data_IF_998843589627
#
_entry.id   IF_998843589627
#
_cell.length_a   1.000
_cell.length_b   1.000
_cell.length_c   1.000
_cell.angle_alpha   90.00
_cell.angle_beta   90.00
_cell.angle_gamma   90.00
#
_symmetry.space_group_name_H-M   'P 1'
#
loop_
_entity.id
_entity.type
_entity.pdbx_description
1 polymer ?
#
# COMPACT_ATOMS: atom_id res chain seq x y z
N UNK A 1 -8.06 27.00 -32.10
CA UNK A 1 -7.29 26.74 -33.69
C UNK A 1 -7.60 25.24 -33.60
N UNK A 2 -8.64 25.07 -34.73
CA UNK A 2 -9.28 23.82 -34.99
C UNK A 2 -8.35 23.04 -35.93
N UNK A 3 -7.89 21.86 -36.30
CA UNK A 3 -7.58 21.32 -37.50
C UNK A 3 -8.15 19.46 -37.65
N UNK A 4 -8.99 19.53 -38.44
CA UNK A 4 -9.60 18.51 -38.70
C UNK A 4 -9.16 17.56 -40.12
N UNK A 5 -8.43 16.50 -39.93
CA UNK A 5 -8.14 15.61 -41.60
C UNK A 5 -8.41 13.98 -41.51
N UNK A 6 -9.79 14.06 -41.72
CA UNK A 6 -10.05 13.30 -43.10
C UNK A 6 -9.78 11.90 -43.52
N UNK A 7 -10.93 11.04 -43.32
CA UNK A 7 -10.09 9.89 -43.95
C UNK A 7 -10.04 9.81 -45.66
N UNK A 8 -9.87 8.63 -45.89
CA UNK A 8 -9.02 8.36 -47.59
C UNK A 8 -9.13 6.43 -47.14
N UNK A 9 -10.87 6.43 -47.65
CA UNK A 9 -10.81 4.84 -47.95
C UNK A 9 -10.14 4.52 -49.82
N UNK A 10 -9.36 3.49 -49.46
CA UNK A 10 -9.44 3.17 -50.92
C UNK A 10 -9.56 1.25 -50.35
N UNK A 11 -10.97 1.08 -51.37
CA UNK A 11 -10.90 -0.07 -51.82
C UNK A 11 -10.37 -0.70 -52.93
N UNK A 12 -9.65 -2.15 -52.81
CA UNK A 12 -8.88 -2.68 -54.05
C UNK A 12 -9.90 -3.95 -54.39
N UNK A 13 -10.87 -4.10 -55.21
CA UNK A 13 -11.43 -5.30 -55.90
C UNK A 13 -10.48 -6.16 -57.01
N UNK A 14 -10.04 -7.24 -56.98
CA UNK A 14 -9.43 -7.75 -57.53
C UNK A 14 -10.53 -9.19 -57.97
N UNK A 15 -11.01 -9.02 -58.64
CA UNK A 15 -11.35 -10.38 -59.32
C UNK A 15 -10.49 -11.11 -60.37
N UNK A 16 -9.97 -12.77 -60.44
CA UNK A 16 -9.79 -13.35 -61.48
C UNK A 16 -9.64 -15.15 -61.02
N UNK A 17 -10.43 -15.39 -61.65
CA UNK A 17 -10.96 -16.59 -62.76
C UNK A 17 -10.07 -17.63 -62.24
N UNK A 18 -10.45 -19.17 -61.92
CA UNK A 18 -10.22 -20.37 -62.30
C UNK A 18 -9.28 -20.76 -63.04
N UNK A 19 -8.48 -22.00 -62.64
CA UNK A 19 -8.19 -22.53 -63.65
C UNK A 19 -7.95 -24.34 -63.31
N UNK A 20 -8.73 -25.11 -63.93
CA UNK A 20 -9.00 -26.23 -63.32
C UNK A 20 -7.89 -26.96 -63.76
N UNK A 21 -7.51 -28.08 -62.78
CA UNK A 21 -6.63 -29.30 -62.51
C UNK A 21 -7.23 -30.71 -62.10
N UNK A 22 -7.26 -31.93 -62.87
CA UNK A 22 -8.07 -32.80 -62.81
C UNK A 22 -6.85 -33.78 -62.27
N UNK A 23 -7.60 -34.47 -61.20
CA UNK A 23 -6.69 -36.02 -60.98
C UNK A 23 -6.67 -36.27 -58.84
N UNK A 24 -7.43 -37.32 -58.21
CA UNK A 24 -7.23 -38.42 -57.79
C UNK A 24 -7.30 -37.73 -56.22
N UNK A 25 -7.98 -38.67 -55.65
CA UNK A 25 -8.48 -38.85 -54.40
C UNK A 25 -7.28 -39.04 -53.46
N UNK A 26 -7.06 -38.16 -52.19
CA UNK A 26 -6.63 -38.02 -51.51
C UNK A 26 -7.65 -37.73 -50.23
N UNK A 27 -8.13 -38.76 -48.96
CA UNK A 27 -8.66 -38.41 -48.08
C UNK A 27 -7.90 -38.16 -46.93
N UNK A 28 -7.16 -36.60 -47.20
CA UNK A 28 -6.57 -36.06 -46.19
C UNK A 28 -7.74 -35.06 -45.34
N UNK A 29 -8.01 -35.41 -44.21
CA UNK A 29 -8.48 -34.43 -43.37
C UNK A 29 -8.11 -33.27 -42.96
N UNK A 30 -8.77 -31.95 -43.29
CA UNK A 30 -8.65 -30.47 -43.09
C UNK A 30 -8.07 -30.58 -41.74
N UNK A 31 -6.84 -31.09 -41.46
CA UNK A 31 -5.84 -30.09 -40.27
C UNK A 31 -6.55 -28.72 -40.25
N UNK A 32 -7.18 -28.35 -39.25
CA UNK A 32 -7.01 -26.59 -39.49
C UNK A 32 -6.10 -26.47 -38.80
N UNK A 33 -5.23 -24.93 -39.41
CA UNK A 33 -3.70 -24.84 -38.95
C UNK A 33 -3.87 -24.62 -37.37
N UNK A 34 -3.76 -25.27 -36.29
CA UNK A 34 -3.66 -24.38 -35.31
C UNK A 34 -2.62 -23.29 -35.17
N UNK A 35 -2.67 -21.89 -35.04
CA UNK A 35 -1.65 -21.07 -34.56
C UNK A 35 -1.10 -21.49 -33.52
N UNK A 36 0.46 -21.47 -33.45
CA UNK A 36 1.27 -21.86 -31.99
C UNK A 36 0.24 -20.84 -30.79
N UNK A 37 0.28 -21.52 -30.21
CA UNK A 37 -0.66 -20.62 -28.77
C UNK A 37 0.58 -20.29 -28.19
N UNK A 38 1.05 -19.01 -28.40
CA UNK A 38 1.99 -17.95 -28.15
C UNK A 38 1.38 -17.54 -26.51
N UNK A 39 2.54 -17.88 -25.70
CA UNK A 39 2.16 -17.27 -23.63
C UNK A 39 2.50 -18.48 -23.27
N UNK A 40 2.36 -18.58 -22.13
CA UNK A 40 1.75 -18.90 -20.39
C UNK A 40 1.15 -19.17 -19.79
N UNK A 41 0.95 -20.29 -19.16
CA UNK A 41 -0.44 -20.68 -18.35
C UNK A 41 -0.23 -21.30 -17.31
N UNK A 42 -1.38 -20.36 -16.05
CA UNK A 42 -1.00 -20.57 -15.22
C UNK A 42 -2.58 -20.38 -13.90
N UNK A 43 -2.64 -21.22 -13.59
CA UNK A 43 -4.00 -21.51 -12.43
C UNK A 43 -4.17 -20.13 -11.30
N UNK A 44 -4.77 -19.05 -11.49
CA UNK A 44 -5.03 -18.17 -10.04
C UNK A 44 -5.53 -18.49 -9.26
N UNK A 45 -7.10 -18.79 -9.41
CA UNK A 45 -7.57 -19.33 -8.69
C UNK A 45 -7.27 -19.53 -6.82
N UNK A 46 -6.13 -20.31 -6.71
CA UNK A 46 -5.08 -20.44 -5.36
C UNK A 46 -4.13 -19.23 -5.16
N UNK A 47 -3.68 -18.51 -5.87
CA UNK A 47 -2.76 -17.68 -5.76
C UNK A 47 -4.12 -16.23 -4.97
N UNK A 48 -4.90 -15.89 -5.74
CA UNK A 48 -5.77 -15.13 -5.99
C UNK A 48 -6.40 -15.35 -4.16
N UNK A 49 -6.71 -16.38 -4.03
CA UNK A 49 -7.64 -16.75 -2.59
C UNK A 49 -6.98 -16.39 -1.62
N UNK A 50 -5.16 -17.22 -1.67
CA UNK A 50 -4.42 -16.93 -0.52
C UNK A 50 -3.46 -15.37 -0.46
N UNK A 51 -3.53 -14.41 -1.69
CA UNK A 51 -3.65 -12.88 -1.06
C UNK A 51 -4.52 -12.39 -1.06
N UNK A 52 -5.80 -13.10 -0.71
CA UNK A 52 -6.51 -12.21 -0.37
C UNK A 52 -7.31 -12.61 1.31
N UNK A 53 -7.02 -13.65 1.41
CA UNK A 53 -7.42 -14.45 2.66
C UNK A 53 -6.44 -14.44 3.48
N UNK A 54 -5.56 -14.45 3.08
CA UNK A 54 -4.19 -14.90 4.15
C UNK A 54 -2.79 -13.96 3.96
N UNK A 55 -3.26 -12.33 3.32
CA UNK A 55 -2.56 -11.49 3.15
C UNK A 55 -3.04 -10.24 3.38
N UNK A 56 -4.60 -9.89 2.72
CA UNK A 56 -4.67 -8.70 2.54
C UNK A 56 -5.96 -8.55 3.65
N UNK A 57 -6.97 -10.05 3.62
CA UNK A 57 -7.56 -10.24 4.84
C UNK A 57 -7.20 -10.16 6.52
N UNK A 58 -6.02 -10.72 6.40
CA UNK A 58 -5.26 -11.06 7.70
C UNK A 58 -4.64 -10.00 8.48
N UNK A 59 -4.22 -9.15 7.15
CA UNK A 59 -3.44 -7.88 7.87
C UNK A 59 -4.60 -6.93 8.28
N UNK A 60 -5.49 -6.76 7.30
CA UNK A 60 -6.23 -5.40 8.09
C UNK A 60 -7.41 -6.23 9.35
N UNK A 61 -7.80 -7.82 9.46
CA UNK A 61 -7.86 -8.15 10.83
C UNK A 61 -6.87 -7.36 11.81
N UNK A 62 -5.73 -7.94 11.69
CA UNK A 62 -4.70 -7.46 12.54
C UNK A 62 -4.67 -6.38 12.82
N UNK A 63 -4.85 -5.27 11.81
CA UNK A 63 -4.52 -3.93 12.48
C UNK A 63 -5.84 -3.22 13.05
N UNK A 64 -6.96 -4.18 12.87
CA UNK A 64 -8.57 -3.57 13.75
C UNK A 64 -8.17 -3.68 15.12
N UNK A 65 -7.56 -4.91 15.32
CA UNK A 65 -7.09 -5.67 16.58
C UNK A 65 -6.17 -4.90 17.14
N UNK A 66 -5.15 -4.04 16.89
CA UNK A 66 -4.49 -3.51 17.33
C UNK A 66 -4.66 -1.90 17.73
N UNK A 67 -5.73 -1.56 16.69
CA UNK A 67 -6.84 -0.52 17.12
C UNK A 67 -7.20 -0.45 18.66
N UNK A 68 -7.75 -1.26 18.48
CA UNK A 68 -8.39 -1.60 19.86
C UNK A 68 -7.45 -1.84 21.04
N UNK A 69 -6.10 -2.53 20.66
CA UNK A 69 -4.80 -2.43 21.84
C UNK A 69 -4.51 -0.88 21.81
N UNK A 70 -4.80 -0.35 20.71
CA UNK A 70 -3.87 1.39 20.71
C UNK A 70 -5.16 2.41 21.60
N UNK A 71 -6.45 1.81 21.26
CA UNK A 71 -7.58 2.87 22.47
C UNK A 71 -7.58 2.33 23.92
N UNK A 72 -7.14 1.09 23.88
CA UNK A 72 -7.17 0.94 25.58
C UNK A 72 -5.54 1.44 26.45
N UNK A 73 -4.64 1.25 25.44
CA UNK A 73 -3.18 1.98 25.82
C UNK A 73 -3.33 3.51 26.44
N UNK A 74 -4.17 4.19 24.90
CA UNK A 74 -4.28 5.23 25.67
C UNK A 74 -5.72 6.09 26.31
N UNK A 75 -6.36 5.05 26.69
CA UNK A 75 -7.50 4.70 27.71
C UNK A 75 -6.68 5.17 29.15
N UNK A 76 -5.59 4.55 29.28
CA UNK A 76 -4.73 4.64 30.51
C UNK A 76 -4.48 5.24 30.78
N UNK A 77 -3.53 6.25 29.65
CA UNK A 77 -3.00 7.38 29.96
C UNK A 77 -3.88 8.98 30.87
N UNK A 78 -5.67 8.51 30.89
CA UNK A 78 -6.33 9.46 31.12
C UNK A 78 -6.24 10.09 32.64
N UNK A 79 -5.76 9.19 33.56
CA UNK A 79 -5.47 9.54 34.86
C UNK A 79 -3.79 8.80 35.49
N UNK A 80 -2.75 8.44 34.32
CA UNK A 80 -1.61 8.17 34.95
C UNK A 80 -0.43 9.18 34.48
N UNK A 81 -0.18 8.62 35.65
CA UNK A 81 1.17 9.66 36.43
C UNK A 81 2.57 8.82 36.01
N UNK A 82 2.48 7.37 35.59
CA UNK A 82 3.59 6.46 35.42
C UNK A 82 4.02 6.74 33.97
N UNK A 83 5.41 6.90 33.60
CA UNK A 83 6.25 6.90 32.37
C UNK A 83 6.05 5.61 31.62
N UNK A 84 5.86 4.59 31.94
CA UNK A 84 5.96 2.88 31.58
C UNK A 84 4.57 3.40 30.76
N UNK A 85 3.24 4.16 31.14
CA UNK A 85 1.96 3.74 30.58
C UNK A 85 2.05 4.41 29.06
N UNK A 86 2.56 5.63 29.11
CA UNK A 86 3.35 6.40 27.98
C UNK A 86 4.03 5.40 27.20
N UNK A 87 4.65 4.75 27.66
CA UNK A 87 5.41 4.34 26.99
C UNK A 87 5.08 3.01 25.92
N UNK A 88 3.89 2.04 26.87
CA UNK A 88 2.81 1.43 26.35
C UNK A 88 1.82 1.86 25.29
N UNK A 89 1.70 3.11 25.23
CA UNK A 89 0.67 3.76 24.26
C UNK A 89 1.56 3.85 22.84
N UNK A 90 2.59 4.66 23.14
CA UNK A 90 3.64 4.65 22.18
C UNK A 90 4.00 3.30 21.54
N UNK A 91 4.54 2.51 22.52
CA UNK A 91 4.58 1.10 21.35
C UNK A 91 3.22 0.48 20.63
N UNK A 92 1.88 0.87 21.43
CA UNK A 92 0.68 0.44 20.55
C UNK A 92 0.74 1.30 18.92
N UNK A 93 1.10 2.51 19.37
CA UNK A 93 0.53 3.31 18.17
C UNK A 93 1.77 2.10 16.96
N UNK A 94 2.99 2.10 17.21
CA UNK A 94 3.59 1.89 16.33
C UNK A 94 3.71 0.31 16.02
N UNK A 95 3.38 -0.46 16.56
CA UNK A 95 2.39 -1.85 16.95
C UNK A 95 1.41 -1.47 15.38
N UNK A 96 0.45 -0.85 15.71
CA UNK A 96 -0.90 -0.27 14.75
C UNK A 96 -0.18 0.08 13.69
N UNK A 97 0.63 1.42 13.72
CA UNK A 97 1.68 1.79 12.10
C UNK A 97 1.75 0.15 11.60
N UNK A 98 2.33 -0.43 12.46
CA UNK A 98 2.85 -1.61 10.58
C UNK A 98 2.48 -2.29 10.24
N UNK A 99 0.73 -2.70 10.46
CA UNK A 99 0.21 -3.47 9.30
C UNK A 99 -0.64 -2.99 8.55
N UNK A 100 -0.54 -1.00 9.02
CA UNK A 100 -1.25 0.29 8.16
C UNK A 100 0.01 0.45 7.12
N UNK A 101 1.20 0.51 7.48
CA UNK A 101 1.98 0.38 6.18
C UNK A 101 2.16 -0.32 5.55
N UNK A 102 2.40 -2.01 5.93
CA UNK A 102 2.36 -3.10 5.26
C UNK A 102 0.96 -3.49 3.92
N UNK A 103 0.25 -2.48 4.44
CA UNK A 103 -0.99 -2.42 3.57
C UNK A 103 -1.10 -1.39 2.80
N UNK A 104 -0.37 -0.82 2.74
CA UNK A 104 -0.16 0.47 1.80
C UNK A 104 -0.08 0.20 0.24
N UNK A 105 0.47 -1.31 0.18
CA UNK A 105 0.10 -2.12 -0.87
C UNK A 105 -0.98 -2.59 -1.61
N UNK A 106 -2.02 -2.72 -0.84
CA UNK A 106 -3.15 -3.06 -1.27
C UNK A 106 -4.63 -1.52 -1.26
N UNK A 107 -4.49 -0.44 -1.51
CA UNK A 107 -4.77 0.31 -0.69
C UNK A 107 -5.91 0.43 -1.69
N UNK A 108 -6.66 -0.10 -2.62
CA UNK A 108 -7.84 -0.20 -3.45
C UNK A 108 -8.92 -0.46 -2.74
N UNK A 109 -10.00 -0.66 -3.18
CA UNK A 109 -11.63 -0.90 -2.47
C UNK A 109 -11.92 -0.30 -1.53
N UNK A 110 -12.21 -1.15 -0.13
CA UNK A 110 -12.58 -0.39 0.36
C UNK A 110 -11.23 0.77 1.16
N UNK A 111 -10.53 0.99 1.17
CA UNK A 111 -10.06 1.88 1.67
C UNK A 111 -10.04 3.55 0.79
N UNK A 112 -10.04 2.88 -0.34
CA UNK A 112 -10.06 4.58 -1.04
C UNK A 112 -11.64 4.80 -1.07
N UNK A 113 -12.49 3.81 -1.59
CA UNK A 113 -14.18 4.00 -1.78
C UNK A 113 -14.88 4.57 -0.37
N UNK A 114 -14.00 4.06 0.88
CA UNK A 114 -14.67 5.05 2.26
C UNK A 114 -14.05 5.53 2.70
N UNK A 115 -12.44 5.99 2.03
CA UNK A 115 -12.04 7.27 2.51
C UNK A 115 -11.43 7.54 3.58
N UNK A 116 -11.00 6.24 3.90
CA UNK A 116 -10.56 5.48 5.27
C UNK A 116 -9.23 5.97 5.20
N UNK A 117 -7.92 5.91 4.20
CA UNK A 117 -6.74 6.53 4.14
C UNK A 117 -6.58 7.88 5.22
N UNK A 118 -6.96 9.11 3.98
CA UNK A 118 -7.02 10.40 4.58
C UNK A 118 -7.44 10.27 6.15
N UNK A 119 -8.46 10.12 6.39
CA UNK A 119 -8.76 9.90 7.83
C UNK A 119 -7.72 9.34 8.89
N UNK A 120 -7.28 8.34 8.25
CA UNK A 120 -6.24 7.78 9.32
C UNK A 120 -4.66 8.58 9.22
N UNK A 121 -4.28 9.13 7.92
CA UNK A 121 -2.73 8.71 7.59
C UNK A 121 -2.70 10.12 6.81
N UNK A 122 -3.20 11.33 6.67
CA UNK A 122 -3.21 12.23 6.40
C UNK A 122 -1.19 13.23 7.15
N UNK A 123 -1.25 13.52 5.80
CA UNK A 123 0.42 14.07 5.88
C UNK A 123 0.45 15.35 5.08
N UNK A 124 0.76 16.37 5.80
CA UNK A 124 1.26 16.85 6.79
C UNK A 124 0.40 17.29 8.03
N UNK A 125 0.67 16.95 9.05
CA UNK A 125 -0.17 17.85 10.20
C UNK A 125 -0.35 18.97 10.49
N UNK A 126 -1.58 19.53 10.16
CA UNK A 126 -1.36 21.45 10.41
C UNK A 126 -1.29 21.78 11.89
N UNK A 127 0.04 21.68 12.70
CA UNK A 127 0.42 21.82 13.92
C UNK A 127 -1.14 23.23 14.37
N UNK A 128 -0.71 24.29 13.33
CA UNK A 128 -1.33 25.58 14.25
C UNK A 128 -3.32 25.02 14.32
N UNK A 129 -4.12 24.54 13.65
CA UNK A 129 -5.24 24.14 13.68
C UNK A 129 -5.23 22.95 15.23
N UNK A 130 -4.03 22.07 15.49
CA UNK A 130 -4.21 21.28 15.95
C UNK A 130 -4.18 22.44 17.58
N UNK A 131 -2.94 22.84 17.49
CA UNK A 131 -3.31 24.33 18.55
C UNK A 131 -4.61 24.78 19.05
N UNK A 132 -5.20 25.27 17.93
CA UNK A 132 -6.47 26.06 17.91
C UNK A 132 -7.54 25.00 18.79
N UNK A 133 -7.38 23.77 18.36
CA UNK A 133 -8.84 22.58 18.58
C UNK A 133 -7.89 22.61 20.66
N UNK A 134 -6.60 22.35 20.59
CA UNK A 134 -6.67 22.04 22.03
C UNK A 134 -7.20 23.24 23.20
N UNK A 135 -6.91 24.77 22.46
CA UNK A 135 -6.92 25.83 23.05
C UNK A 135 -8.31 25.77 23.06
N UNK A 136 -9.40 25.40 22.22
CA UNK A 136 -10.94 26.49 22.53
C UNK A 136 -12.17 25.32 22.48
N UNK A 137 -11.51 23.95 22.44
CA UNK A 137 -12.60 22.63 22.52
C UNK A 137 -12.80 22.97 23.62
N UNK A 138 -14.57 22.31 24.02
CA UNK A 138 -14.44 21.80 25.64
C UNK A 138 -14.77 20.57 26.02
N UNK A 139 -13.98 19.66 25.08
CA UNK A 139 -14.17 17.96 24.99
C UNK A 139 -13.77 17.67 24.03
N UNK A 140 -13.61 16.27 23.74
CA UNK A 140 -13.25 15.63 22.40
C UNK A 140 -14.09 13.86 22.60
N UNK A 141 -14.58 13.83 21.70
CA UNK A 141 -15.40 12.75 21.16
C UNK A 141 -15.11 12.46 19.56
N UNK A 142 -15.37 11.04 19.49
CA UNK A 142 -14.92 10.40 18.20
C UNK A 142 -15.39 11.12 17.41
N UNK A 143 -17.46 10.67 17.34
CA UNK A 143 -18.14 11.15 16.36
C UNK A 143 -17.66 12.85 16.07
N UNK A 144 -17.47 13.49 16.67
CA UNK A 144 -16.95 15.13 16.24
C UNK A 144 -15.52 15.28 15.58
N UNK A 145 -14.56 14.25 15.95
CA UNK A 145 -13.63 14.00 15.05
C UNK A 145 -13.56 14.05 13.82
N UNK A 146 -14.59 12.59 13.89
CA UNK A 146 -14.64 12.49 12.25
C UNK A 146 -14.78 13.54 11.09
N UNK A 147 -15.54 14.73 11.70
CA UNK A 147 -16.38 15.38 10.95
C UNK A 147 -14.81 16.48 10.54
N UNK A 148 -13.88 16.45 11.48
CA UNK A 148 -12.77 17.64 10.99
C UNK A 148 -12.07 17.32 9.99
N UNK A 149 -11.23 18.18 9.65
CA UNK A 149 -10.09 18.45 8.42
C UNK A 149 -9.79 16.84 8.95
N UNK A 150 -8.63 16.51 7.94
CA UNK A 150 -7.55 14.94 8.36
C UNK A 150 -6.48 15.71 8.70
N UNK A 151 -6.03 16.79 8.43
CA UNK A 151 -4.74 17.61 8.80
C UNK A 151 -4.92 17.38 10.60
N UNK A 152 -5.55 17.20 11.39
CA UNK A 152 -5.64 17.19 12.56
C UNK A 152 -6.24 16.15 13.22
N UNK A 153 -6.30 14.64 12.37
CA UNK A 153 -6.54 13.61 12.85
C UNK A 153 -5.69 12.88 12.88
N UNK A 154 -5.70 11.42 12.68
CA UNK A 154 -5.13 10.35 11.95
C UNK A 154 -3.91 10.08 12.95
N UNK A 155 -3.05 9.22 12.51
CA UNK A 155 -1.88 8.65 13.01
C UNK A 155 -0.55 9.85 13.79
N UNK A 156 -0.67 10.80 12.83
CA UNK A 156 0.26 12.13 12.79
C UNK A 156 0.02 12.52 13.86
N UNK A 157 -0.97 13.19 13.55
CA UNK A 157 -1.47 13.53 15.17
C UNK A 157 -1.43 12.95 16.43
N UNK A 158 -2.16 11.91 16.87
CA UNK A 158 -1.15 11.28 17.93
C UNK A 158 -0.09 10.67 18.24
N UNK A 159 0.69 10.68 16.82
CA UNK A 159 1.92 11.09 16.89
C UNK A 159 3.10 12.05 17.85
N UNK A 160 2.30 12.92 17.11
CA UNK A 160 2.81 14.69 18.00
C UNK A 160 2.37 14.07 18.96
N UNK A 161 1.06 14.20 19.73
CA UNK A 161 1.00 14.15 21.28
C UNK A 161 1.63 13.04 21.76
N UNK A 162 1.92 12.43 21.48
CA UNK A 162 2.93 10.80 21.67
C UNK A 162 4.04 11.11 22.38
N UNK A 163 4.85 11.90 21.02
CA UNK A 163 5.97 11.88 20.81
C UNK A 163 6.94 13.43 20.87
N UNK A 164 6.22 13.99 20.92
CA UNK A 164 6.54 15.40 20.56
C UNK A 164 6.86 16.15 19.37
N UNK A 165 7.69 17.11 19.30
CA UNK A 165 8.33 17.54 17.54
C UNK A 165 8.86 17.28 16.76
N UNK A 166 9.68 16.15 17.45
CA UNK A 166 10.54 15.07 17.17
C UNK A 166 11.97 15.99 16.45
N UNK A 167 11.89 17.23 16.93
CA UNK A 167 13.55 17.99 15.64
C UNK A 167 14.48 17.71 16.46
N UNK A 168 14.96 17.66 17.96
CA UNK A 168 15.93 17.41 18.87
C UNK A 168 15.53 16.13 19.79
N UNK A 169 14.62 15.87 19.62
CA UNK A 169 14.27 14.28 20.72
C UNK A 169 12.72 14.05 20.13
N UNK A 170 12.43 12.35 20.21
CA UNK A 170 11.50 12.05 20.26
C UNK A 170 10.49 11.67 21.49
N UNK A 171 11.36 12.07 22.91
CA UNK A 171 11.24 11.37 24.12
C UNK A 171 10.36 12.54 24.57
N UNK A 172 8.99 12.44 25.34
CA UNK A 172 8.11 13.07 25.58
C UNK A 172 7.84 12.51 27.04
N UNK A 173 7.92 13.37 28.42
CA UNK A 173 7.99 12.81 29.58
C UNK A 173 6.10 12.63 29.91
N UNK A 174 5.67 12.16 30.54
CA UNK A 174 4.06 11.76 30.81
C UNK A 174 3.56 13.49 31.49
N UNK A 175 4.79 13.55 32.29
CA UNK A 175 4.46 15.11 32.85
C UNK A 175 4.22 15.44 32.09
N UNK A 176 4.26 16.27 30.50
CA UNK A 176 4.11 17.21 29.97
C UNK A 176 2.92 16.90 28.75
N UNK A 177 2.21 15.72 29.26
CA UNK A 177 0.81 15.57 28.40
C UNK A 177 -0.02 15.83 29.60
N UNK A 178 -1.02 17.08 28.98
CA UNK A 178 -1.91 18.19 29.96
C UNK A 178 -3.26 17.33 29.66
N UNK A 179 -3.90 17.23 30.41
CA UNK A 179 -5.54 16.57 30.42
C UNK A 179 -6.08 16.59 29.60
N UNK A 180 -6.08 17.63 28.43
CA UNK A 180 -6.75 17.88 27.17
C UNK A 180 -6.27 17.06 25.92
N UNK A 181 -4.83 17.12 26.42
CA UNK A 181 -4.41 16.14 25.05
C UNK A 181 -4.18 14.86 25.34
N UNK A 182 -4.35 14.32 26.43
CA UNK A 182 -5.20 13.41 26.76
C UNK A 182 -6.52 12.79 26.15
N UNK A 183 -7.24 13.56 26.80
CA UNK A 183 -8.63 13.01 26.00
C UNK A 183 -8.55 13.59 24.57
N UNK A 184 -8.27 13.97 23.90
CA UNK A 184 -7.83 14.48 22.24
C UNK A 184 -7.38 12.83 21.87
N UNK A 185 -6.26 12.53 22.37
CA UNK A 185 -5.34 11.06 22.07
C UNK A 185 -6.28 10.22 21.79
N UNK A 186 -7.23 9.72 23.18
CA UNK A 186 -8.10 8.85 23.64
C UNK A 186 -9.16 8.69 22.25
N UNK A 187 -10.17 10.43 21.75
CA UNK A 187 -10.55 10.47 20.70
C UNK A 187 -10.45 10.01 19.88
N UNK A 188 -8.95 10.09 19.41
CA UNK A 188 -8.33 10.37 18.17
C UNK A 188 -7.81 8.39 18.18
N UNK A 189 -7.51 7.61 19.04
CA UNK A 189 -7.69 6.38 19.21
C UNK A 189 -8.92 5.84 18.90
N UNK A 190 -9.94 5.59 19.57
CA UNK A 190 -11.46 5.54 19.22
C UNK A 190 -11.87 6.03 17.71
N UNK A 191 -11.59 6.64 17.15
CA UNK A 191 -11.49 7.28 15.53
C UNK A 191 -10.96 6.12 14.50
N UNK A 192 -10.00 6.15 14.86
CA UNK A 192 -8.70 5.17 14.04
C UNK A 192 -9.28 3.61 14.28
N UNK A 193 -9.73 3.41 15.91
CA UNK A 193 -10.18 2.12 16.15
C UNK A 193 -11.28 1.73 15.09
N UNK A 194 -12.45 2.87 15.44
CA UNK A 194 -13.64 2.71 14.23
C UNK A 194 -13.56 2.32 12.80
N UNK A 195 -12.27 3.09 12.07
CA UNK A 195 -12.60 3.17 11.07
C UNK A 195 -11.42 2.02 10.20
N UNK A 196 -10.83 1.22 11.36
CA UNK A 196 -9.62 0.07 11.42
C UNK A 196 -11.22 -1.01 11.54
N UNK A 197 -11.92 -0.88 12.10
CA UNK A 197 -13.09 -2.15 12.07
C UNK A 197 -14.05 -1.92 10.88
N UNK A 198 -14.16 -0.67 10.51
CA UNK A 198 -14.70 -0.42 9.35
C UNK A 198 -14.35 -1.00 8.09
N UNK A 199 -12.89 -1.18 8.23
CA UNK A 199 -12.11 -1.71 6.92
C UNK A 199 -12.29 -2.83 6.57
N UNK A 200 -11.52 -3.91 8.11
CA UNK A 200 -11.76 -4.94 8.14
C UNK A 200 -13.30 -5.67 8.06
N UNK A 201 -14.48 -5.41 8.06
CA UNK A 201 -15.87 -5.28 8.21
C UNK A 201 -15.98 -5.20 6.69
N UNK A 202 -15.37 -4.48 6.05
CA UNK A 202 -15.83 -4.30 4.52
C UNK A 202 -15.35 -4.88 3.80
N UNK A 203 -13.99 -5.69 4.18
CA UNK A 203 -13.18 -7.10 3.72
C UNK A 203 -13.99 -8.20 4.14
N UNK A 204 -14.67 -8.32 5.19
CA UNK A 204 -15.02 -9.47 5.78
C UNK A 204 -16.85 -10.04 5.51
N UNK A 205 -17.26 -8.31 5.39
CA UNK A 205 -19.09 -8.97 5.73
C UNK A 205 -19.79 -7.72 4.74
N UNK A 206 -19.34 -6.75 4.45
CA UNK A 206 -19.90 -5.71 3.26
C UNK A 206 -18.93 -4.57 2.91
N UNK A 207 -18.77 -4.80 1.77
CA UNK A 207 -17.82 -3.54 1.29
C UNK A 207 -18.77 -1.90 1.17
N UNK A 208 -19.51 -2.12 1.12
CA UNK A 208 -20.78 -1.06 1.37
C UNK A 208 -21.80 -1.11 2.24
N UNK A 209 -21.56 -0.36 3.33
CA UNK A 209 -22.91 -0.62 4.57
C UNK A 209 -23.99 -0.19 4.59
N UNK A 210 -24.21 0.78 2.97
CA UNK A 210 -25.39 1.35 2.64
C UNK A 210 -26.20 0.30 1.80
N UNK A 211 -25.30 -0.99 1.16
CA UNK A 211 -26.32 -1.68 0.09
C UNK A 211 -26.80 -3.12 1.45
N UNK A 212 -27.72 -3.53 1.36
CA UNK A 212 -27.88 -4.70 1.97
C UNK A 212 -27.50 -6.10 1.27
N UNK A 213 -27.32 -6.15 0.05
CA UNK A 213 -27.03 -6.91 -1.21
C UNK A 213 -25.26 -6.95 -1.31
N UNK A 214 -24.49 -5.74 -0.79
CA UNK A 214 -23.42 -5.96 -0.90
C UNK A 214 -22.65 -6.89 -0.27
N UNK A 215 -21.83 -7.41 -1.00
CA UNK A 215 -20.82 -9.18 -0.35
C UNK A 215 -19.84 -8.21 -0.08
N UNK A 216 -18.55 -9.35 1.07
CA UNK A 216 -17.74 -8.69 1.46
C UNK A 216 -16.29 -8.28 -0.23
N UNK A 217 -15.48 -7.39 0.37
CA UNK A 217 -14.73 -7.23 -0.91
C UNK A 217 -13.99 -8.24 -1.22
N UNK A 218 -13.14 -9.14 -0.37
CA UNK A 218 -12.58 -10.51 -0.35
C UNK A 218 -13.98 -11.26 -1.41
N UNK A 219 -14.71 -11.41 -1.20
CA UNK A 219 -16.11 -12.06 -2.52
C UNK A 219 -15.74 -12.07 -3.77
N UNK A 220 -15.32 -10.53 -3.93
CA UNK A 220 -14.88 -10.05 -5.59
C UNK A 220 -13.57 -10.60 -5.80
N UNK A 221 -12.87 -10.53 -5.40
CA UNK A 221 -11.72 -10.60 -5.36
C UNK A 221 -11.46 -12.30 -6.12
N UNK A 222 -12.12 -13.10 -5.41
CA UNK A 222 -12.10 -14.46 -5.33
C UNK A 222 -13.13 -15.35 -6.56
N UNK A 223 -14.02 -14.41 -6.71
CA UNK A 223 -15.52 -14.67 -7.55
C UNK A 223 -15.23 -13.73 -9.22
N UNK A 224 -13.58 -13.69 -9.69
CA UNK A 224 -14.44 -12.87 -10.87
C UNK A 224 -14.36 -13.09 -12.10
N UNK A 225 -15.44 -11.86 -12.72
CA UNK A 225 -16.29 -12.76 -13.99
C UNK A 225 -17.51 -13.62 -13.85
N UNK A 226 -17.80 -13.35 -12.14
CA UNK A 226 -19.37 -14.41 -11.51
C UNK A 226 -20.55 -13.02 -12.36
N UNK A 227 -21.56 -13.34 -13.19
CA UNK A 227 -22.32 -12.44 -13.50
C UNK A 227 -22.89 -11.07 -12.80
N UNK A 228 -22.79 -11.39 -11.33
CA UNK A 228 -23.53 -10.60 -10.10
C UNK A 228 -21.82 -9.72 -9.62
N UNK A 229 -20.37 -10.02 -10.47
CA UNK A 229 -19.46 -9.45 -9.75
C UNK A 229 -19.24 -8.06 -10.84
N UNK A 230 -19.33 -6.98 -10.55
CA UNK A 230 -19.40 -5.63 -11.26
C UNK A 230 -17.70 -4.79 -11.15
N UNK A 231 -17.22 -5.64 -10.23
CA UNK A 231 -15.91 -4.71 -10.26
C UNK A 231 -14.75 -5.49 -10.61
N UNK A 232 -14.51 -7.01 -10.58
CA UNK A 232 -13.32 -8.03 -11.35
C UNK A 232 -14.59 -8.31 -12.12
N UNK A 233 -14.07 -8.22 -13.53
CA UNK A 233 -14.78 -8.55 -14.74
C UNK A 233 -13.66 -10.21 -14.78
N UNK A 234 -12.47 -10.52 -14.53
CA UNK A 234 -11.96 -11.58 -14.94
C UNK A 234 -10.50 -11.76 -14.19
N UNK A 235 -9.54 -12.96 -13.61
CA UNK A 235 -8.53 -12.97 -13.00
C UNK A 235 -7.80 -12.15 -13.12
N UNK A 236 -7.92 -12.11 -14.51
CA UNK A 236 -6.50 -11.17 -15.21
C UNK A 236 -6.78 -9.56 -14.36
N UNK A 237 -8.06 -8.55 -14.02
CA UNK A 237 -8.25 -7.74 -13.67
C UNK A 237 -7.87 -7.64 -12.61
N UNK A 238 -7.97 -8.62 -11.23
CA UNK A 238 -7.69 -8.91 -9.90
C UNK A 238 -6.10 -8.90 -9.56
N UNK A 239 -5.53 -9.67 -11.28
CA UNK A 239 -3.71 -9.32 -10.76
C UNK A 239 -2.89 -8.32 -11.04
N UNK A 240 -3.94 -7.34 -12.10
CA UNK A 240 -3.77 -6.32 -12.61
C UNK A 240 -3.71 -5.36 -11.04
N UNK A 241 -4.93 -5.16 -10.46
CA UNK A 241 -5.02 -4.73 -9.62
C UNK A 241 -3.85 -4.95 -8.46
N UNK A 242 -3.09 -6.23 -8.19
CA UNK A 242 -2.48 -6.32 -7.17
C UNK A 242 -0.91 -5.85 -7.30
N UNK A 243 -0.60 -6.22 -8.77
CA UNK A 243 0.56 -5.76 -9.53
C UNK A 243 0.71 -4.11 -9.48
N UNK A 244 -0.59 -3.11 -9.41
CA UNK A 244 -0.67 -1.95 -9.39
C UNK A 244 -0.52 -1.34 -8.15
N UNK A 245 -1.17 -2.12 -7.39
CA UNK A 245 -1.01 -1.28 -6.03
C UNK A 245 0.59 -1.61 -5.50
N UNK A 246 1.53 -3.14 -5.47
CA UNK A 246 3.25 -2.86 -5.60
C UNK A 246 3.31 -1.95 -6.31
N UNK A 247 3.10 -1.30 -7.26
CA UNK A 247 3.96 -0.15 -8.14
C UNK A 247 3.75 0.96 -7.40
N UNK A 248 2.12 1.50 -7.27
CA UNK A 248 2.26 2.52 -7.03
C UNK A 248 3.15 2.74 -5.45
N UNK A 249 2.76 1.58 -4.82
CA UNK A 249 3.72 2.03 -3.31
C UNK A 249 5.80 1.84 -3.32
N UNK A 250 5.58 1.04 -4.03
CA UNK A 250 6.99 1.19 -4.54
C UNK A 250 7.75 2.88 -5.09
N UNK A 251 6.48 3.36 -5.75
CA UNK A 251 6.62 4.86 -6.47
C UNK A 251 6.68 5.99 -5.19
N UNK A 252 5.59 5.85 -4.01
CA UNK A 252 5.33 6.82 -3.75
C UNK A 252 6.22 6.69 -2.55
N UNK A 253 6.90 5.80 -1.87
CA UNK A 253 7.85 5.39 -1.35
C UNK A 253 9.50 6.34 -2.04
N UNK A 254 9.50 6.07 -2.89
CA UNK A 254 11.11 6.32 -3.99
C UNK A 254 10.89 7.73 -4.28
N UNK A 255 9.24 8.46 -4.91
CA UNK A 255 9.39 9.63 -6.06
C UNK A 255 8.37 10.49 -4.74
N UNK A 256 7.71 9.98 -3.92
CA UNK A 256 7.10 10.91 -2.66
C UNK A 256 7.81 11.06 -0.97
N UNK A 257 7.65 9.99 -0.49
CA UNK A 257 7.78 10.01 1.02
C UNK A 257 9.56 10.45 1.36
N UNK A 258 10.36 9.72 0.61
CA UNK A 258 11.82 9.94 0.35
C UNK A 258 12.06 10.84 -0.31
N UNK A 259 11.68 11.52 -1.33
CA UNK A 259 12.22 12.08 -2.49
C UNK A 259 11.61 13.49 -2.04
N UNK A 260 10.62 13.84 -1.77
CA UNK A 260 10.33 15.54 -1.35
C UNK A 260 10.72 15.70 -0.18
N UNK A 261 10.83 15.48 0.77
CA UNK A 261 11.83 15.83 2.45
C UNK A 261 13.43 16.06 1.39
N UNK A 262 14.25 14.53 0.83
CA UNK A 262 15.67 14.86 0.57
C UNK A 262 16.08 15.63 -0.67
N UNK A 263 14.98 16.39 -1.42
CA UNK A 263 15.78 17.11 -2.33
C UNK A 263 16.90 17.30 -3.29
N UNK A 264 17.10 17.81 -4.04
CA UNK A 264 18.74 17.89 -4.63
C UNK A 264 19.78 17.90 -3.98
N UNK A 265 20.19 18.42 -3.12
CA UNK A 265 21.06 18.77 -2.06
C UNK A 265 20.90 19.54 -0.24
N UNK A 266 21.90 19.26 0.45
CA UNK A 266 21.68 19.67 1.92
C UNK A 266 21.09 20.71 1.59
N UNK A 267 20.91 22.27 0.86
CA UNK A 267 20.02 23.22 0.87
C UNK A 267 18.80 22.75 1.06
N UNK A 268 18.46 21.81 -0.11
CA UNK A 268 17.01 22.42 -0.09
C UNK A 268 16.28 20.92 0.18
N UNK A 269 17.04 20.27 1.00
CA UNK A 269 16.40 19.03 2.17
C UNK A 269 15.23 20.04 3.16
N UNK A 270 14.16 19.39 3.33
CA UNK A 270 13.18 19.97 3.93
C UNK A 270 12.59 18.70 4.83
N UNK A 271 12.77 18.90 6.18
CA UNK A 271 12.96 18.41 7.31
C UNK A 271 11.26 18.31 7.42
N UNK A 272 10.53 18.96 7.36
CA UNK A 272 9.22 19.27 7.59
C UNK A 272 8.42 18.45 6.78
N UNK A 273 8.89 18.02 5.62
CA UNK A 273 7.85 17.10 4.85
C UNK A 273 8.14 15.59 5.01
N UNK A 274 8.98 15.24 6.26
CA UNK A 274 9.36 13.92 6.69
C UNK A 274 7.97 13.38 7.72
N UNK A 275 7.66 12.54 6.73
CA UNK A 275 6.31 11.38 7.64
C UNK A 275 7.07 10.61 8.54
N UNK A 276 6.16 10.96 9.69
CA UNK A 276 6.76 9.79 11.03
C UNK A 276 7.73 11.04 11.53
N UNK A 277 8.41 12.06 11.23
CA UNK A 277 9.41 13.16 11.78
C UNK A 277 9.37 13.00 13.58
N UNK A 278 7.90 13.13 13.84
CA UNK A 278 8.03 13.35 15.28
C UNK A 278 8.11 12.04 15.90
N UNK A 279 8.01 10.91 15.91
CA UNK A 279 8.30 9.58 16.91
C UNK A 279 9.62 9.09 16.13
N UNK A 280 10.47 9.40 15.22
CA UNK A 280 11.43 9.21 14.31
C UNK A 280 11.02 8.07 13.13
N UNK A 281 9.99 7.38 13.08
CA UNK A 281 9.28 5.82 12.86
C UNK A 281 9.24 6.07 11.60
N UNK A 282 10.22 6.94 10.60
CA UNK A 282 9.67 7.19 8.79
C UNK A 282 10.62 6.05 7.94
N UNK A 283 12.19 5.55 8.75
CA UNK A 283 12.31 4.43 7.88
C UNK A 283 12.11 2.83 7.87
N UNK A 284 11.59 2.68 9.21
CA UNK A 284 10.46 1.69 9.59
C UNK A 284 9.04 1.56 9.07
N UNK A 285 9.36 3.06 8.49
CA UNK A 285 7.04 2.80 7.73
C UNK A 285 7.68 2.56 6.14
N UNK A 286 8.86 3.57 5.94
CA UNK A 286 9.30 2.93 4.53
C UNK A 286 9.70 1.54 4.16
N UNK A 287 10.45 0.64 5.11
CA UNK A 287 10.12 -0.52 5.37
C UNK A 287 9.61 -1.67 5.33
N UNK A 288 7.99 -1.30 6.10
CA UNK A 288 7.34 -2.06 6.22
C UNK A 288 6.36 -1.75 4.89
N UNK A 289 6.15 -0.40 3.99
CA UNK A 289 5.70 -0.59 3.11
C UNK A 289 6.40 -1.43 1.84
N UNK A 290 7.31 -1.53 1.52
CA UNK A 290 7.85 -2.54 1.06
C UNK A 290 8.31 -4.40 1.78
N UNK A 291 8.14 -3.70 2.80
CA UNK A 291 7.85 -5.40 3.02
C UNK A 291 6.21 -5.93 3.25
N UNK A 292 5.38 -4.86 2.23
CA UNK A 292 3.78 -4.88 2.20
C UNK A 292 4.27 -5.68 0.89
N UNK A 293 4.75 -4.86 -0.14
CA UNK A 293 5.07 -5.66 -1.39
C UNK A 293 5.42 -6.81 -1.47
N UNK A 294 6.49 -7.06 -0.39
CA UNK A 294 6.84 -8.62 -0.59
C UNK A 294 5.91 -9.43 -0.20
N UNK A 295 5.06 -9.31 1.12
CA UNK A 295 4.38 -10.42 1.93
C UNK A 295 2.94 -10.01 0.36
N UNK A 296 2.51 -8.92 -0.55
CA UNK A 296 1.96 -9.61 -1.70
C UNK A 296 2.58 -10.85 -2.81
N UNK A 297 3.70 -10.18 -3.15
CA UNK A 297 4.60 -10.80 -4.09
C UNK A 297 4.92 -12.26 -3.96
N UNK A 298 5.11 -12.69 -2.75
CA UNK A 298 5.53 -14.61 -1.95
C UNK A 298 4.35 -14.52 -1.42
N UNK A 299 2.96 -13.98 -1.29
CA UNK A 299 1.52 -14.90 -0.49
C UNK A 299 1.57 -15.39 0.74
N UNK A 300 2.84 -14.39 1.57
CA UNK A 300 3.16 -14.63 2.76
C UNK A 300 3.28 -13.96 3.65
N UNK A 301 2.89 -13.56 4.94
CA UNK A 301 3.53 -12.72 6.17
C UNK A 301 5.29 -13.86 5.98
N UNK A 302 5.85 -12.91 6.69
CA UNK A 302 7.54 -13.70 7.34
C UNK A 302 7.64 -14.55 8.56
N UNK A 303 7.64 -16.11 7.93
CA UNK A 303 7.47 -17.17 8.81
C UNK A 303 6.25 -17.66 8.59
N UNK A 304 5.29 -17.33 7.58
CA UNK A 304 3.86 -17.73 7.48
C UNK A 304 4.36 -19.72 6.49
N UNK A 305 2.93 -19.71 6.11
CA UNK A 305 3.22 -20.48 5.20
C UNK A 305 3.81 -20.88 4.31
N UNK A 306 4.28 -21.25 3.00
CA UNK A 306 4.59 -21.32 1.87
C UNK A 306 3.64 -21.70 0.85
N UNK A 307 2.83 -20.70 0.59
CA UNK A 307 1.31 -20.53 -0.45
C UNK A 307 1.61 -19.96 -1.60
N UNK A 308 0.70 -20.06 -2.67
CA UNK A 308 0.41 -19.67 -4.41
C UNK A 308 0.92 -17.83 -4.30
N UNK A 309 1.79 -16.91 -4.17
CA UNK A 309 1.94 -15.45 -4.03
C UNK A 309 1.83 -14.78 -5.82
N UNK A 310 2.14 -13.88 -6.25
CA UNK A 310 2.36 -13.47 -7.39
C UNK A 310 3.69 -13.88 -7.69
N UNK A 311 4.56 -14.04 -6.68
CA UNK A 311 6.21 -15.15 -7.75
C UNK A 311 5.90 -16.68 -8.09
N UNK A 312 4.49 -17.09 -8.21
CA UNK A 312 4.51 -18.28 -8.84
C UNK A 312 3.47 -18.05 -10.46
N UNK A 313 3.01 -16.84 -9.97
CA UNK A 313 2.41 -16.28 -11.56
C UNK A 313 3.91 -15.93 -12.27
N UNK A 314 4.40 -14.92 -12.17
CA UNK A 314 5.88 -14.39 -12.50
C UNK A 314 6.99 -15.81 -12.82
N UNK A 315 6.86 -16.88 -12.02
CA UNK A 315 7.59 -18.22 -12.35
C UNK A 315 7.21 -18.80 -13.45
N UNK A 316 5.82 -18.77 -13.54
CA UNK A 316 5.38 -19.84 -14.88
C UNK A 316 5.44 -18.97 -15.82
N UNK A 317 5.83 -17.53 -15.95
CA UNK A 317 6.22 -17.27 -17.46
C UNK A 317 7.70 -17.04 -17.96
N UNK A 318 8.22 -16.64 -16.13
CA UNK A 318 9.97 -16.45 -16.72
C UNK A 318 10.57 -16.44 -14.32
N UNK A 319 11.13 -17.78 -14.57
CA UNK A 319 11.56 -18.36 -13.39
C UNK A 319 12.42 -17.18 -13.22
N UNK A 320 13.31 -16.76 -14.00
CA UNK A 320 14.57 -15.73 -13.67
C UNK A 320 13.99 -14.21 -12.90
N UNK A 321 12.86 -14.03 -13.63
CA UNK A 321 12.37 -12.61 -13.38
C UNK A 321 12.08 -12.47 -12.31
N UNK A 322 11.31 -13.99 -11.83
CA UNK A 322 10.62 -14.24 -10.78
C UNK A 322 11.48 -14.45 -9.34
N UNK A 323 12.80 -14.83 -9.60
CA UNK A 323 14.03 -14.44 -8.91
C UNK A 323 14.52 -13.24 -8.65
N UNK A 324 14.65 -12.53 -9.65
CA UNK A 324 15.12 -11.27 -9.65
C UNK A 324 13.94 -9.93 -8.64
N UNK A 325 12.76 -10.41 -8.68
CA UNK A 325 11.88 -9.34 -8.59
C UNK A 325 11.84 -9.68 -7.01
N UNK A 326 11.88 -10.92 -6.65
CA UNK A 326 11.95 -11.33 -5.17
C UNK A 326 13.53 -10.67 -4.33
N UNK A 327 14.49 -10.88 -4.79
CA UNK A 327 16.17 -10.21 -4.64
C UNK A 327 15.71 -8.53 -4.92
N UNK A 328 14.58 -8.07 -5.82
CA UNK A 328 15.02 -6.33 -5.86
C UNK A 328 14.18 -5.63 -4.80
N UNK A 329 13.33 -6.47 -4.05
CA UNK A 329 12.64 -6.83 -3.32
C UNK A 329 13.14 -6.76 -1.88
N UNK A 330 14.06 -7.11 -1.43
CA UNK A 330 14.66 -7.45 -0.48
C UNK A 330 15.73 -6.77 -0.43
N UNK A 331 16.63 -6.50 -1.61
CA UNK A 331 17.46 -5.37 -1.22
C UNK A 331 17.01 -3.97 -1.16
N UNK A 332 15.83 -3.26 -1.57
CA UNK A 332 15.47 -2.41 -1.54
C UNK A 332 15.07 -1.97 0.12
N UNK A 333 14.43 -3.02 0.77
CA UNK A 333 14.16 -3.07 2.26
C UNK A 333 15.34 -3.04 2.60
N UNK A 334 16.81 -3.64 2.54
CA UNK A 334 18.32 -3.63 3.13
C UNK A 334 18.85 -2.38 3.05
N UNK A 335 18.40 -1.32 1.67
CA UNK A 335 18.73 -0.08 1.61
C UNK A 335 18.06 0.96 2.21
N UNK A 336 17.07 0.88 2.27
CA UNK A 336 16.02 1.73 3.12
C UNK A 336 16.54 2.09 4.53
N UNK A 337 16.51 0.06 5.21
CA UNK A 337 17.16 0.23 6.85
C UNK A 337 19.06 0.84 6.38
N UNK A 338 19.78 0.62 5.97
CA UNK A 338 21.17 1.37 5.70
C UNK A 338 20.49 3.12 5.64
N UNK A 339 19.79 3.03 5.69
CA UNK A 339 20.13 4.63 5.85
C UNK A 339 20.14 5.61 7.34
N UNK A 340 19.81 4.85 8.12
CA UNK A 340 20.39 4.91 9.53
C UNK A 340 21.77 4.96 9.77
N UNK A 341 22.34 4.09 8.77
CA UNK A 341 23.87 4.19 9.22
C UNK A 341 24.26 3.49 10.85
N UNK A 342 25.69 3.45 11.00
CA UNK A 342 26.52 2.81 12.24
C UNK A 342 25.89 4.10 13.52
N UNK A 343 25.34 5.37 13.15
CA UNK A 343 25.35 6.18 14.43
C UNK A 343 23.41 6.14 14.28
N UNK A 344 22.64 5.76 13.85
CA UNK A 344 21.19 5.56 14.09
C UNK A 344 20.61 6.84 13.89
N UNK A 345 20.87 7.46 12.42
CA UNK A 345 19.90 8.36 12.53
C UNK A 345 18.86 8.26 12.00
N UNK A 346 17.91 8.73 12.76
CA UNK A 346 16.79 9.10 11.91
C UNK A 346 16.69 9.75 10.66
N UNK A 347 15.69 9.39 9.42
CA UNK A 347 15.65 10.10 8.12
C UNK A 347 15.79 11.29 8.14
N UNK A 348 15.03 11.93 9.09
CA UNK A 348 15.28 13.33 8.97
C UNK A 348 16.70 14.51 9.68
N UNK A 349 17.37 13.38 10.01
CA UNK A 349 18.66 13.52 10.34
C UNK A 349 19.42 13.29 8.85
N UNK A 350 19.45 11.81 8.01
CA UNK A 350 20.40 11.66 7.39
C UNK A 350 20.56 12.63 6.19
N UNK A 351 19.17 13.06 5.71
CA UNK A 351 19.01 13.93 4.53
C UNK A 351 19.57 15.39 4.77
N UNK A 352 20.18 15.44 6.25
CA UNK A 352 21.02 16.65 6.29
C UNK A 352 22.56 16.27 6.43
N UNK A 353 23.00 15.12 6.20
CA UNK A 353 24.12 14.32 6.57
C UNK A 353 24.78 14.05 4.90
N UNK A 354 25.69 14.38 4.88
CA UNK A 354 26.50 13.55 3.57
C UNK A 354 26.47 12.42 3.37
N UNK A 355 27.28 11.55 4.74
CA UNK A 355 27.13 9.84 4.14
C UNK A 355 25.60 9.35 4.53
N UNK A 356 24.55 10.22 5.14
CA UNK A 356 23.05 9.92 5.38
C UNK A 356 22.67 9.92 3.87
N UNK A 357 22.91 11.40 2.97
CA UNK A 357 22.33 11.62 1.95
C UNK A 357 22.75 10.40 0.61
N UNK A 358 24.01 9.81 1.19
CA UNK A 358 24.69 8.92 0.13
C UNK A 358 23.85 7.93 -0.01
N UNK A 359 23.72 7.35 1.50
CA UNK A 359 22.43 5.83 1.86
C UNK A 359 21.32 6.55 1.35
N UNK A 360 20.65 7.24 1.38
CA UNK A 360 19.42 7.43 0.93
C UNK A 360 19.37 7.61 -0.70
N UNK A 361 20.20 7.83 -1.31
CA UNK A 361 20.23 8.02 -2.73
C UNK A 361 20.24 6.69 -3.10
N UNK A 362 21.20 5.66 -2.23
CA UNK A 362 20.80 3.97 -2.64
C UNK A 362 19.71 3.39 -2.56
N UNK A 363 19.47 4.06 -1.51
CA UNK A 363 17.69 3.13 -1.49
C UNK A 363 16.85 3.76 -2.62
N UNK A 364 17.16 5.05 -3.13
CA UNK A 364 16.33 5.61 -4.17
C UNK A 364 16.52 4.83 -5.42
N UNK A 365 17.68 4.75 -5.55
CA UNK A 365 18.13 3.68 -6.81
C UNK A 365 17.57 1.92 -6.89
N UNK A 366 17.45 2.12 -5.59
CA UNK A 366 16.91 0.28 -5.61
C UNK A 366 15.45 0.33 -5.89
N UNK A 367 14.80 1.34 -4.98
CA UNK A 367 13.33 1.37 -5.00
C UNK A 367 12.42 1.37 -6.60
N UNK A 368 13.50 2.65 -7.44
CA UNK A 368 13.38 2.78 -8.90
C UNK A 368 13.92 1.60 -9.78
N UNK A 369 14.83 0.85 -9.70
CA UNK A 369 14.85 -0.43 -9.92
C UNK A 369 13.89 -1.63 -9.71
N UNK A 370 13.43 -1.64 -8.75
CA UNK A 370 12.16 -2.55 -8.71
C UNK A 370 11.12 -2.06 -8.80
N UNK A 371 10.91 -0.91 -9.09
CA UNK A 371 9.76 -0.04 -10.15
C UNK A 371 9.81 -0.45 -11.25
N UNK A 372 10.94 -0.18 -11.67
CA UNK A 372 11.14 -0.37 -13.33
C UNK A 372 10.74 -2.03 -13.91
N UNK A 373 11.79 -3.05 -13.02
CA UNK A 373 11.23 -4.43 -13.07
C UNK A 373 9.88 -4.40 -13.65
N UNK A 374 9.16 -3.99 -12.01
CA UNK A 374 7.51 -4.30 -12.05
C UNK A 374 6.73 -3.60 -13.20
N UNK A 375 6.68 -2.37 -13.68
CA UNK A 375 6.44 -1.61 -14.52
C UNK A 375 6.78 -2.35 -16.13
N UNK A 376 7.78 -2.84 -16.01
CA UNK A 376 8.71 -2.60 -17.37
C UNK A 376 8.72 -4.01 -17.45
N UNK A 377 8.52 -5.29 -16.90
CA UNK A 377 9.32 -6.86 -17.10
C UNK A 377 8.02 -7.61 -16.60
N UNK A 378 7.28 -7.30 -15.40
CA UNK A 378 6.15 -7.84 -14.71
C UNK A 378 4.61 -7.63 -14.88
N UNK A 379 4.34 -6.53 -15.37
CA UNK A 379 3.13 -5.92 -15.44
C UNK A 379 3.00 -6.21 -16.77
N UNK A 380 3.47 -6.44 -17.61
CA UNK A 380 3.37 -6.70 -19.71
C UNK A 380 3.01 -8.32 -19.72
N UNK A 381 3.62 -8.81 -18.64
CA UNK A 381 3.17 -10.69 -18.67
C UNK A 381 1.76 -10.92 -18.66
N UNK A 382 0.70 -10.14 -17.94
CA UNK A 382 -0.57 -9.93 -18.32
C UNK A 382 -1.13 -9.92 -19.61
N UNK A 383 -0.35 -9.64 -20.95
CA UNK A 383 -0.60 -9.51 -22.17
C UNK A 383 -0.18 -11.13 -22.84
N UNK A 384 0.42 -11.57 -21.91
CA UNK A 384 0.73 -13.10 -22.74
C UNK A 384 0.18 -14.15 -22.09
N UNK A 385 -0.52 -14.22 -20.91
CA UNK A 385 -1.38 -15.28 -19.86
C UNK A 385 -2.51 -15.58 -20.83
N UNK A 386 -2.68 -16.61 -20.78
CA UNK A 386 -3.56 -17.69 -21.61
C UNK A 386 -4.28 -18.48 -20.21
N UNK A 387 -4.83 -16.81 -19.76
CA UNK A 387 -5.91 -17.27 -18.57
C UNK A 387 -7.20 -18.30 -19.19
#
# INVERSE_FOLDING_TARGET
MRFNYTAISLALVATLSACGGSGSDDTSTPTTPTTPTTGFSFVATEMITNLTDDVIVAGYADLAAKGDALLLATQTLLTSTVQADLVAAQNAWKSARQPWEQGESHIFGPVDSLSIDPHLDSWPLNTTDLQTQLANSNGFDADTIKGWNDDVQGFHTMEYLLFGDGVNSNTKLIADLSTKEREYLIALAEVFRDYTTQLDDAWQVSHNPQDANAKPYAELLKTPGDATNTIYSSQLAVIEELINGMIGIVDEVGNGKIADPFGESLTTADTSKVESQYSWNSLTDFSNNIIGVRNVYQGEFTGGADKQGLIDFVTAADATLATRVASEIDDAILKIQAISGSTSMPFRQAILDADGRARTQVAVDALTKLQTTLQSDVLPLLSDWNS
#
